data_IF_928908621230
#
_entry.id   IF_928908621230
#
_cell.length_a   1.000
_cell.length_b   1.000
_cell.length_c   1.000
_cell.angle_alpha   90.00
_cell.angle_beta   90.00
_cell.angle_gamma   90.00
#
_symmetry.space_group_name_H-M   'P 1'
#
loop_
_entity.id
_entity.type
_entity.pdbx_description
1 polymer ?
#
# COMPACT_ATOMS: atom_id res chain seq x y z
N UNK A 1 -15.49 3.59 -18.32
CA UNK A 1 -14.95 2.67 -17.71
C UNK A 1 -13.42 2.48 -17.64
N UNK A 2 -12.29 2.81 -18.42
CA UNK A 2 -11.26 2.58 -18.15
C UNK A 2 -10.60 3.88 -17.46
N UNK A 3 -11.57 5.13 -18.34
CA UNK A 3 -10.46 6.60 -17.74
C UNK A 3 -11.07 6.89 -16.10
N UNK A 4 -11.87 6.14 -15.77
CA UNK A 4 -12.44 5.93 -14.51
C UNK A 4 -10.99 5.52 -13.42
N UNK A 5 -10.46 3.86 -14.00
CA UNK A 5 -10.01 3.47 -13.18
C UNK A 5 -8.17 3.83 -13.84
N UNK A 6 -7.80 4.34 -14.38
CA UNK A 6 -6.42 4.84 -15.18
C UNK A 6 -5.47 4.97 -13.97
N UNK A 7 -6.26 5.68 -13.14
CA UNK A 7 -4.67 6.33 -11.79
C UNK A 7 -4.84 5.37 -11.25
N UNK A 8 -5.62 4.48 -10.63
CA UNK A 8 -5.41 3.57 -9.78
C UNK A 8 -4.44 2.63 -10.01
N UNK A 9 -4.76 1.95 -11.39
CA UNK A 9 -4.37 1.05 -12.54
C UNK A 9 -2.54 1.69 -12.69
N UNK A 10 -2.70 3.06 -12.51
CA UNK A 10 -0.91 3.43 -12.84
C UNK A 10 0.20 2.93 -11.24
N UNK A 11 -1.21 3.55 -10.58
CA UNK A 11 -0.43 2.93 -9.06
C UNK A 11 -0.34 2.08 -8.75
N UNK A 12 -1.13 1.08 -9.23
CA UNK A 12 -0.96 -0.83 -8.65
C UNK A 12 0.25 -1.01 -9.62
N UNK A 13 0.37 -0.67 -10.98
CA UNK A 13 1.35 -0.89 -11.84
C UNK A 13 2.61 -0.53 -11.28
N UNK A 14 3.11 0.94 -10.57
CA UNK A 14 3.78 1.22 -9.96
C UNK A 14 4.51 0.44 -8.71
N UNK A 15 3.55 0.24 -8.06
CA UNK A 15 3.57 -0.93 -7.18
C UNK A 15 3.99 -2.53 -7.33
N UNK A 16 3.97 -2.33 -8.53
CA UNK A 16 4.29 -4.32 -9.00
C UNK A 16 5.72 -3.71 -9.13
N UNK A 17 6.10 -2.61 -10.01
CA UNK A 17 7.73 -2.48 -9.82
C UNK A 17 8.08 -2.19 -9.08
N UNK A 18 8.01 -1.41 -8.00
CA UNK A 18 8.92 -1.77 -6.60
C UNK A 18 8.96 -2.84 -6.05
N UNK A 19 8.01 -3.69 -6.17
CA UNK A 19 7.71 -5.46 -5.70
C UNK A 19 9.17 -6.10 -6.27
N UNK A 20 8.63 -5.55 -7.98
CA UNK A 20 9.97 -6.48 -8.29
C UNK A 20 11.39 -5.71 -8.41
N UNK A 21 11.00 -4.29 -7.83
CA UNK A 21 12.52 -3.86 -7.66
C UNK A 21 13.34 -4.49 -6.15
N UNK A 22 12.39 -5.14 -4.99
CA UNK A 22 13.04 -5.37 -4.11
C UNK A 22 13.21 -6.86 -4.44
N UNK A 23 12.68 -7.44 -5.12
CA UNK A 23 12.82 -9.01 -5.47
C UNK A 23 14.48 -8.56 -6.25
N UNK A 24 14.85 -7.92 -6.95
CA UNK A 24 15.93 -8.04 -7.82
C UNK A 24 16.90 -7.82 -6.67
N UNK A 25 16.88 -6.69 -5.51
CA UNK A 25 17.50 -6.54 -3.93
C UNK A 25 18.21 -7.37 -3.36
N UNK A 26 16.86 -8.53 -3.30
CA UNK A 26 17.42 -9.94 -2.47
C UNK A 26 18.28 -10.96 -3.63
N UNK A 27 17.99 -10.92 -4.87
CA UNK A 27 18.55 -11.75 -5.61
C UNK A 27 20.13 -11.10 -5.48
N UNK A 28 20.68 -9.72 -5.78
CA UNK A 28 21.45 -8.97 -5.25
C UNK A 28 22.51 -9.46 -4.34
N UNK A 29 21.67 -9.12 -3.28
CA UNK A 29 22.11 -9.70 -1.80
C UNK A 29 22.41 -11.28 -2.13
N UNK A 30 21.89 -12.11 -2.27
CA UNK A 30 22.01 -13.71 -2.31
C UNK A 30 23.59 -13.28 -2.91
N UNK A 31 23.18 -13.03 -4.23
CA UNK A 31 24.81 -12.93 -4.74
C UNK A 31 26.40 -12.34 -3.76
N UNK A 32 26.30 -11.33 -3.04
CA UNK A 32 26.90 -10.56 -2.29
C UNK A 32 27.35 -11.53 -1.02
N UNK A 33 26.01 -12.18 -0.38
CA UNK A 33 26.39 -12.71 0.62
C UNK A 33 26.54 -14.41 0.76
N UNK A 34 26.90 -14.60 -0.76
CA UNK A 34 26.26 -15.93 -1.28
C UNK A 34 25.60 -17.11 -0.59
N UNK A 35 24.55 -16.93 -0.59
CA UNK A 35 23.18 -17.14 0.26
C UNK A 35 22.61 -17.98 -1.05
N UNK A 36 22.75 -19.28 -1.21
CA UNK A 36 22.06 -20.24 -2.29
C UNK A 36 20.72 -20.77 -1.79
N UNK A 37 19.91 -20.26 -2.81
CA UNK A 37 18.75 -21.02 -2.60
C UNK A 37 18.92 -22.68 -2.11
N UNK A 38 17.96 -23.62 -1.59
CA UNK A 38 17.30 -22.77 -0.38
C UNK A 38 17.03 -21.92 0.49
N UNK A 39 18.28 -21.84 1.08
CA UNK A 39 18.48 -20.94 2.37
C UNK A 39 17.84 -19.67 2.50
N UNK A 40 17.46 -19.67 3.24
CA UNK A 40 16.85 -18.24 3.81
C UNK A 40 17.74 -17.58 4.88
N UNK A 41 18.70 -17.89 5.27
CA UNK A 41 19.48 -17.94 6.22
C UNK A 41 21.09 -17.39 5.92
N UNK A 42 21.72 -16.39 6.64
CA UNK A 42 22.96 -16.00 6.79
C UNK A 42 23.40 -14.87 7.47
N UNK A 43 23.98 -13.94 7.09
CA UNK A 43 24.45 -12.55 7.38
C UNK A 43 23.45 -11.75 8.23
N UNK A 44 23.51 -11.34 8.74
CA UNK A 44 22.56 -10.67 9.54
C UNK A 44 21.87 -9.59 8.11
N UNK A 45 22.69 -8.79 7.86
CA UNK A 45 22.64 -7.84 6.53
C UNK A 45 21.69 -8.55 5.43
N UNK A 46 22.23 -9.66 5.23
CA UNK A 46 21.28 -10.55 4.17
C UNK A 46 19.85 -10.35 4.40
N UNK A 47 19.71 -11.18 6.04
CA UNK A 47 18.76 -11.75 6.19
C UNK A 47 17.62 -10.47 6.47
N UNK A 48 17.83 -8.93 6.59
CA UNK A 48 17.11 -7.92 6.73
C UNK A 48 16.81 -7.75 5.21
N UNK A 49 17.48 -7.90 4.28
CA UNK A 49 17.43 -7.21 2.86
C UNK A 49 16.31 -8.33 2.49
N UNK A 50 16.36 -9.66 2.65
CA UNK A 50 15.22 -11.03 3.00
C UNK A 50 14.19 -10.77 3.46
N UNK A 51 13.93 -10.25 4.67
CA UNK A 51 13.23 -10.20 5.57
C UNK A 51 12.30 -9.00 5.37
N UNK A 52 13.01 -7.34 4.80
CA UNK A 52 11.92 -6.51 4.34
C UNK A 52 11.32 -6.61 2.88
N UNK A 53 11.72 -7.46 2.00
CA UNK A 53 11.15 -7.92 0.70
C UNK A 53 9.83 -8.98 1.00
N UNK A 54 10.21 -9.70 1.59
CA UNK A 54 9.52 -10.55 2.30
C UNK A 54 8.25 -9.85 3.02
N UNK A 55 8.48 -8.41 3.92
CA UNK A 55 7.35 -8.45 4.36
C UNK A 55 6.59 -6.99 3.76
N UNK A 56 7.38 -6.76 3.22
CA UNK A 56 6.33 -5.60 1.91
C UNK A 56 6.25 -6.83 0.82
N UNK A 57 6.19 -7.93 0.56
CA UNK A 57 5.21 -8.91 -0.54
C UNK A 57 3.68 -9.32 0.44
N UNK A 58 3.90 -9.54 1.62
CA UNK A 58 2.57 -10.04 2.49
C UNK A 58 1.85 -9.05 2.61
N UNK A 59 2.31 -7.69 2.28
CA UNK A 59 1.13 -6.51 3.21
C UNK A 59 0.59 -6.20 1.43
N UNK A 60 1.23 -6.53 0.13
CA UNK A 60 1.50 -6.25 -1.37
C UNK A 60 -0.27 -6.23 -1.41
N UNK A 61 -0.75 -7.86 -1.23
CA UNK A 61 -2.08 -7.69 -1.61
C UNK A 61 -3.05 -7.17 -0.93
N UNK A 62 -3.00 -6.68 0.41
CA UNK A 62 -3.54 -5.79 1.57
C UNK A 62 -3.93 -4.62 0.71
N UNK A 63 -2.53 -3.66 0.05
CA UNK A 63 -2.63 -2.53 -0.18
C UNK A 63 -3.05 -2.61 -0.85
N UNK A 64 -3.09 -3.63 -2.55
CA UNK A 64 -3.44 -3.65 -3.58
C UNK A 64 -5.42 -3.87 -3.28
N UNK A 65 -5.89 -4.78 -2.72
CA UNK A 65 -7.49 -4.88 -2.75
C UNK A 65 -7.96 -3.41 -2.07
N UNK A 66 -7.30 -2.57 -0.78
CA UNK A 66 -7.81 -1.43 -0.75
C UNK A 66 -7.64 -0.65 -1.32
N UNK A 67 -6.19 -0.45 -1.81
CA UNK A 67 -6.72 1.18 -3.30
C UNK A 67 -7.75 0.57 -4.33
N UNK A 68 -7.79 -0.15 -4.78
CA UNK A 68 -8.80 -0.51 -5.64
C UNK A 68 -10.68 -0.44 -4.92
N UNK A 69 -10.15 -0.94 -3.62
CA UNK A 69 -11.99 -0.20 -2.79
C UNK A 69 -11.77 0.70 -2.62
N UNK A 70 -11.46 1.60 -2.26
CA UNK A 70 -10.88 2.99 -2.49
C UNK A 70 -11.38 3.49 -3.33
N UNK A 71 -10.75 3.50 -4.31
CA UNK A 71 -10.56 4.09 -5.74
C UNK A 71 -11.96 4.00 -6.55
N UNK A 72 -12.61 3.02 -6.07
CA UNK A 72 -13.94 2.83 -7.11
C UNK A 72 -15.11 3.25 -5.92
N UNK A 73 -14.87 3.02 -4.83
CA UNK A 73 -16.53 2.79 -3.59
C UNK A 73 -16.07 4.51 -2.65
N UNK A 74 -15.37 5.19 -3.09
CA UNK A 74 -15.43 6.57 -2.25
C UNK A 74 -14.72 7.82 -3.04
N UNK A 75 -13.33 7.93 -3.54
CA UNK A 75 -12.68 8.77 -4.22
C UNK A 75 -10.97 7.86 -5.06
N UNK A 76 -11.42 8.32 -6.51
CA UNK A 76 -10.07 7.91 -7.24
C UNK A 76 -8.66 8.46 -6.53
N UNK A 77 -8.90 10.28 -6.74
CA UNK A 77 -8.16 10.88 -6.23
C UNK A 77 -7.59 10.56 -4.56
N UNK A 78 -8.26 10.37 -4.03
CA UNK A 78 -7.63 9.86 -2.42
C UNK A 78 -6.87 8.71 -2.89
N UNK A 79 -7.47 7.82 -3.20
CA UNK A 79 -6.92 6.34 -3.25
C UNK A 79 -5.22 6.45 -4.07
N UNK A 80 -5.59 7.56 -5.12
CA UNK A 80 -4.11 7.74 -5.89
C UNK A 80 -3.25 8.45 -4.79
N UNK A 81 -3.53 9.18 -3.98
CA UNK A 81 -2.41 10.29 -3.11
C UNK A 81 -2.13 9.09 -1.89
N UNK A 82 -2.76 8.76 -1.11
CA UNK A 82 -2.81 7.88 -0.35
C UNK A 82 -1.87 6.45 -0.76
N UNK A 83 -1.93 5.91 -1.96
CA UNK A 83 -1.28 5.21 -2.53
C UNK A 83 0.14 5.25 -3.23
N UNK A 84 0.14 6.50 -3.85
CA UNK A 84 1.87 6.73 -3.76
C UNK A 84 2.59 7.20 -2.20
N UNK A 85 1.62 7.24 -1.40
CA UNK A 85 2.44 7.79 0.35
C UNK A 85 2.71 6.45 0.59
N UNK A 86 1.51 5.75 0.52
CA UNK A 86 2.05 4.14 0.77
C UNK A 86 3.49 3.95 0.25
N UNK A 87 3.37 3.55 -0.91
CA UNK A 87 4.85 2.98 -1.85
C UNK A 87 6.07 3.69 -1.57
N UNK A 88 5.74 5.11 -1.15
CA UNK A 88 7.07 5.68 -0.66
C UNK A 88 7.17 5.55 0.73
N UNK A 89 6.40 5.30 1.29
CA UNK A 89 6.79 4.36 2.80
C UNK A 89 6.96 3.14 3.03
N UNK A 90 7.13 2.32 1.31
CA UNK A 90 7.35 0.70 1.61
C UNK A 90 8.69 1.18 1.06
N UNK A 91 9.08 2.11 0.19
CA UNK A 91 10.13 2.17 -0.65
C UNK A 91 11.46 2.94 0.86
N UNK A 92 11.04 3.48 1.45
CA UNK A 92 11.55 4.18 2.83
C UNK A 92 12.17 2.71 3.67
N UNK A 93 11.13 2.16 4.12
CA UNK A 93 10.85 1.11 4.64
C UNK A 93 11.99 0.44 4.58
N UNK A 94 11.91 -0.57 3.16
CA UNK A 94 13.13 -1.34 2.73
C UNK A 94 14.26 -0.97 2.91
N UNK A 95 14.79 0.78 2.77
CA UNK A 95 15.61 0.47 2.48
C UNK A 95 16.68 1.03 3.97
N UNK A 96 15.52 1.49 4.70
CA UNK A 96 15.94 2.03 6.01
C UNK A 96 16.27 0.13 6.94
N UNK A 97 15.43 -0.61 6.18
CA UNK A 97 15.51 -2.12 7.02
C UNK A 97 16.68 -2.78 6.82
N UNK A 98 16.82 -2.71 5.25
CA UNK A 98 18.25 -2.93 4.56
C UNK A 98 20.07 -2.79 5.80
N UNK A 99 19.20 -1.63 5.88
CA UNK A 99 20.74 -0.74 6.52
C UNK A 99 20.67 -1.30 8.14
N UNK A 100 19.60 -1.00 8.88
CA UNK A 100 19.89 -1.76 10.02
C UNK A 100 18.36 -1.89 10.80
N UNK A 101 17.80 -2.73 11.61
CA UNK A 101 16.63 -2.93 12.20
C UNK A 101 15.88 -2.24 12.57
N UNK A 102 16.58 -1.12 13.38
CA UNK A 102 15.88 0.21 13.92
C UNK A 102 15.64 1.12 12.25
N UNK A 103 16.08 1.48 11.37
CA UNK A 103 15.98 1.95 10.18
C UNK A 103 14.21 1.94 9.79
N UNK A 104 13.96 0.51 10.00
CA UNK A 104 12.47 0.32 9.50
C UNK A 104 11.34 0.60 9.60
N UNK A 105 11.53 0.77 11.33
CA UNK A 105 10.20 1.42 12.09
C UNK A 105 9.58 2.90 11.99
N UNK A 106 10.46 4.41 11.47
CA UNK A 106 9.84 5.09 11.57
C UNK A 106 8.66 4.91 10.09
N UNK A 107 9.75 4.85 8.77
CA UNK A 107 8.81 4.10 7.51
C UNK A 107 7.69 3.18 7.55
N UNK A 108 7.65 1.98 8.34
CA UNK A 108 6.71 1.54 8.75
C UNK A 108 5.27 1.83 9.61
N UNK A 109 5.96 2.93 10.55
CA UNK A 109 4.45 3.57 10.87
C UNK A 109 3.92 4.46 9.94
N UNK A 110 4.59 4.80 9.46
CA UNK A 110 4.31 5.90 8.27
C UNK A 110 3.79 4.93 7.35
N UNK A 111 3.88 3.76 6.72
CA UNK A 111 3.08 3.23 5.69
C UNK A 111 1.89 2.50 6.41
N UNK A 112 1.80 2.16 7.73
CA UNK A 112 0.98 1.31 8.49
C UNK A 112 -0.20 2.57 8.57
N UNK A 113 -0.06 3.98 8.87
CA UNK A 113 -0.60 4.83 9.17
C UNK A 113 -1.47 5.05 7.91
N UNK A 114 -0.87 4.85 6.72
CA UNK A 114 -1.48 5.09 5.39
C UNK A 114 -2.30 4.79 4.70
N UNK A 115 -2.06 3.14 4.99
CA UNK A 115 -3.12 1.41 5.18
C UNK A 115 -4.32 1.98 5.68
N UNK A 116 -4.04 1.89 7.20
CA UNK A 116 -5.24 2.32 8.10
C UNK A 116 -5.66 3.07 7.05
N UNK A 117 -5.35 4.05 6.70
CA UNK A 117 -6.66 5.56 6.31
C UNK A 117 -7.21 5.00 5.31
N UNK A 118 -6.78 3.91 3.96
CA UNK A 118 -7.18 3.71 3.01
C UNK A 118 -8.34 2.58 3.47
N UNK A 119 -8.06 1.64 4.08
CA UNK A 119 -8.82 0.56 4.75
C UNK A 119 -10.06 1.62 5.10
N UNK A 120 -10.38 2.80 6.16
CA UNK A 120 -11.38 3.68 6.56
C UNK A 120 -11.89 4.13 5.11
N UNK A 121 -11.09 5.00 4.08
CA UNK A 121 -11.99 5.09 3.19
C UNK A 121 -12.73 4.50 2.61
N UNK A 122 -12.42 2.64 2.19
CA UNK A 122 -12.58 1.72 1.57
C UNK A 122 -14.07 1.22 2.53
N UNK A 123 -13.54 0.84 3.69
CA UNK A 123 -14.82 0.83 4.74
C UNK A 123 -16.16 1.74 4.50
N UNK A 124 -15.62 3.30 4.47
CA UNK A 124 -16.68 4.17 4.40
C UNK A 124 -17.58 4.20 3.08
N UNK A 125 -16.28 4.33 1.89
CA UNK A 125 -17.24 3.87 0.51
C UNK A 125 -18.44 2.75 0.58
N UNK A 126 -17.93 1.87 0.90
CA UNK A 126 -18.93 0.76 0.61
C UNK A 126 -19.93 0.27 1.55
N UNK A 127 -19.66 1.04 3.06
CA UNK A 127 -20.64 1.74 3.60
C UNK A 127 -21.96 2.47 3.38
N UNK A 128 -21.39 3.16 2.82
CA UNK A 128 -22.00 4.31 2.06
C UNK A 128 -23.41 3.81 0.97
N UNK A 129 -22.25 3.36 0.16
CA UNK A 129 -23.35 2.84 -0.79
C UNK A 129 -24.03 1.18 -0.94
N UNK A 130 -23.83 0.42 0.21
CA UNK A 130 -24.64 -0.34 1.07
C UNK A 130 -26.34 0.97 1.86
N UNK A 131 -26.03 1.41 2.19
CA UNK A 131 -26.92 2.08 3.05
C UNK A 131 -27.96 3.08 1.81
N UNK A 132 -27.48 3.72 0.87
CA UNK A 132 -27.73 4.21 -0.23
C UNK A 132 -29.00 3.07 -1.20
N UNK A 133 -27.99 1.73 -1.51
CA UNK A 133 -28.99 0.65 -1.80
C UNK A 133 -30.15 0.23 -1.15
N UNK A 134 -29.72 -0.23 0.38
CA UNK A 134 -30.81 -0.63 0.77
C UNK A 134 -31.51 0.21 1.70
N UNK A 135 -31.56 1.29 2.30
CA UNK A 135 -32.48 2.26 2.89
C UNK A 135 -32.54 3.22 2.26
N UNK A 136 -31.92 3.71 0.80
CA UNK A 136 -31.96 5.25 0.47
C UNK A 136 -31.29 6.36 1.31
N UNK A 137 -30.48 6.49 1.56
CA UNK A 137 -30.28 7.03 2.49
C UNK A 137 -28.17 7.13 2.11
N UNK A 138 -28.21 7.99 1.29
CA UNK A 138 -26.20 8.37 0.83
C UNK A 138 -26.08 9.99 2.28
N UNK A 139 -25.82 9.30 3.05
CA UNK A 139 -25.09 9.68 4.15
C UNK A 139 -23.90 10.52 3.86
N UNK A 140 -23.23 10.72 2.82
CA UNK A 140 -22.04 11.26 1.96
C UNK A 140 -22.75 12.51 1.09
N UNK A 141 -23.70 12.54 0.72
CA UNK A 141 -24.66 13.74 0.02
C UNK A 141 -25.12 14.63 0.90
N UNK A 142 -25.86 14.07 2.38
CA UNK A 142 -26.30 14.60 3.07
C UNK A 142 -25.27 15.30 3.94
N UNK A 143 -23.96 14.86 4.55
CA UNK A 143 -23.32 15.65 5.14
C UNK A 143 -22.53 16.76 4.48
N UNK A 144 -21.99 16.26 2.90
CA UNK A 144 -21.37 17.42 2.43
C UNK A 144 -22.13 18.68 2.15
N UNK A 145 -23.84 18.33 2.06
CA UNK A 145 -24.78 19.65 1.14
C UNK A 145 -24.96 20.14 2.55
N UNK A 146 -24.88 19.40 4.14
CA UNK A 146 -24.70 20.58 5.28
C UNK A 146 -23.51 21.50 5.50
N UNK A 147 -22.62 21.12 4.91
CA UNK A 147 -21.43 22.20 4.99
C UNK A 147 -21.26 22.88 4.33
N UNK A 148 -22.17 23.11 3.04
CA UNK A 148 -22.26 23.85 2.42
C UNK A 148 -23.52 24.13 1.67
N UNK A 149 -23.87 25.44 2.78
CA UNK A 149 -25.06 26.01 2.89
C UNK A 149 -25.55 27.20 1.56
N UNK A 150 -26.40 27.40 0.71
CA UNK A 150 -26.27 28.16 -0.12
C UNK A 150 -25.83 29.66 0.04
#
# INVERSE_FOLDING_TARGET
MLHQVVNIAAVTVLGVIEQAYFSLQVIYARRKYSVSPPSTTGPPEFERVFRAQANCSEYFPIFVITLWVTGVFFSQAAACVCGLLYLYGRLMYFQGYSESAHGRLAPLYFSAKVLWTLIGLAALGVLNTMCDLHLGLDALQQLCGFFSPN
#
